data_IF_434727208648
#
_entry.id   IF_434727208648
#
_cell.length_a   1.000
_cell.length_b   1.000
_cell.length_c   1.000
_cell.angle_alpha   90.00
_cell.angle_beta   90.00
_cell.angle_gamma   90.00
#
_symmetry.space_group_name_H-M   'P 1'
#
loop_
_entity.id
_entity.type
_entity.pdbx_description
1 polymer ?
#
# COMPACT_ATOMS: atom_id res chain seq x y z
N UNK A 1 1.38 -10.16 -10.14
CA UNK A 1 0.78 -9.33 -9.51
C UNK A 1 0.74 -7.94 -10.52
N UNK A 2 -0.72 -7.15 -10.56
CA UNK A 2 -0.33 -6.22 -11.04
C UNK A 2 -0.94 -5.07 -9.90
N UNK A 3 0.18 -3.87 -10.23
CA UNK A 3 -0.32 -2.64 -9.67
C UNK A 3 -0.41 -1.59 -10.42
N UNK A 4 -1.80 -0.86 -9.56
CA UNK A 4 -2.16 0.37 -10.52
C UNK A 4 -2.30 1.15 -9.54
N UNK A 5 -1.46 2.49 -9.95
CA UNK A 5 -1.26 3.34 -9.25
C UNK A 5 -2.14 4.63 -9.84
N UNK A 6 -3.07 5.49 -8.66
CA UNK A 6 -3.46 6.33 -9.42
C UNK A 6 -2.53 8.13 -9.70
N UNK A 7 -2.94 8.86 -10.42
CA UNK A 7 -2.08 9.74 -10.62
C UNK A 7 -1.70 10.47 -9.37
N UNK A 8 -2.84 11.38 -8.32
CA UNK A 8 -2.33 11.75 -7.24
C UNK A 8 -1.55 11.07 -6.06
N UNK A 9 -1.37 10.08 -6.54
CA UNK A 9 -0.98 9.05 -5.49
C UNK A 9 0.51 9.27 -5.78
N UNK A 10 0.77 8.54 -6.70
CA UNK A 10 1.79 8.46 -7.71
C UNK A 10 3.18 10.14 -7.46
N UNK A 11 2.15 11.12 -7.84
CA UNK A 11 3.05 12.31 -7.69
C UNK A 11 3.14 12.47 -5.71
N UNK A 12 2.76 12.38 -5.49
CA UNK A 12 2.72 11.70 -3.87
C UNK A 12 3.79 11.03 -3.52
N UNK A 13 4.06 9.76 -4.07
CA UNK A 13 4.90 8.59 -3.56
C UNK A 13 6.36 9.10 -4.38
N UNK A 14 6.39 9.73 -5.28
CA UNK A 14 7.38 10.51 -6.31
C UNK A 14 8.15 11.37 -5.61
N UNK A 15 7.38 12.55 -4.79
CA UNK A 15 8.07 13.32 -3.93
C UNK A 15 8.56 13.02 -2.23
N UNK A 16 7.98 11.92 -1.87
CA UNK A 16 8.46 11.52 -0.95
C UNK A 16 9.67 10.20 -1.11
N UNK A 17 10.53 10.12 -2.24
CA UNK A 17 11.77 9.56 -2.24
C UNK A 17 11.12 7.97 -3.17
N UNK A 18 10.02 7.66 -3.71
CA UNK A 18 9.56 6.82 -4.70
C UNK A 18 9.71 5.66 -4.28
N UNK A 19 9.19 5.65 -3.26
CA UNK A 19 9.37 3.43 -2.32
C UNK A 19 7.73 3.73 -1.35
N UNK A 20 7.13 3.19 -1.51
CA UNK A 20 6.06 2.12 -0.99
C UNK A 20 5.99 0.95 -0.68
N UNK A 21 5.85 1.02 0.56
CA UNK A 21 5.56 -0.58 1.76
C UNK A 21 3.80 -0.65 2.22
N UNK A 22 2.90 -1.95 1.59
CA UNK A 22 2.22 -1.91 1.41
C UNK A 22 2.06 -3.36 2.51
N UNK A 23 1.41 -3.41 3.79
CA UNK A 23 0.92 -4.70 4.05
C UNK A 23 -0.60 -4.07 5.28
N UNK A 24 -0.94 -5.48 5.82
CA UNK A 24 -2.00 -5.95 6.58
C UNK A 24 -1.64 -5.82 7.74
N UNK A 25 -2.70 -5.16 8.64
CA UNK A 25 -2.05 -4.58 9.81
C UNK A 25 -3.34 -4.48 10.66
N UNK A 26 -3.49 -5.32 11.83
CA UNK A 26 -4.37 -5.07 13.04
C UNK A 26 -4.38 -3.61 13.44
N UNK A 27 -5.61 -2.80 12.82
CA UNK A 27 -5.79 -1.65 13.90
C UNK A 27 -6.81 -1.88 14.83
N UNK A 28 -6.81 -1.22 16.02
CA UNK A 28 -7.49 -0.97 17.37
C UNK A 28 -8.63 -0.04 16.69
N UNK A 29 -10.13 -0.30 16.64
CA UNK A 29 -11.18 0.25 16.54
C UNK A 29 -12.40 0.27 17.59
N UNK A 30 -13.37 1.11 17.74
CA UNK A 30 -14.02 1.31 18.69
C UNK A 30 -14.98 -0.03 18.63
N UNK A 31 -14.92 -0.95 18.04
CA UNK A 31 -16.00 -2.25 17.60
C UNK A 31 -14.64 -3.43 17.87
N UNK A 32 -13.40 -2.97 17.61
CA UNK A 32 -12.27 -4.20 18.19
C UNK A 32 -12.08 -4.63 17.24
N UNK A 33 -10.92 -5.20 17.10
CA UNK A 33 -9.35 -5.62 16.35
C UNK A 33 -9.73 -5.46 14.92
N UNK A 34 -10.14 -4.60 13.76
CA UNK A 34 -10.27 -4.77 11.97
C UNK A 34 -8.75 -4.90 11.53
N UNK A 35 -8.58 -5.30 10.58
CA UNK A 35 -7.01 -5.52 9.86
C UNK A 35 -7.52 -4.63 8.62
N UNK A 36 -6.81 -3.85 8.57
CA UNK A 36 -6.55 -2.90 7.18
C UNK A 36 -5.28 -2.67 6.65
N UNK A 37 -5.22 -2.64 5.07
CA UNK A 37 -4.22 -2.00 3.72
C UNK A 37 -3.68 -1.10 4.76
N UNK A 38 -2.31 -0.92 5.20
CA UNK A 38 -2.04 0.56 5.55
C UNK A 38 -0.75 0.11 4.70
N UNK A 39 -0.26 1.98 3.85
CA UNK A 39 0.33 2.43 3.47
C UNK A 39 1.37 3.14 3.83
N UNK A 40 2.58 2.81 3.85
CA UNK A 40 4.26 3.85 4.25
C UNK A 40 5.10 4.23 2.78
N UNK A 41 5.44 5.33 2.73
CA UNK A 41 6.12 6.17 1.92
C UNK A 41 7.50 5.58 2.24
N UNK A 42 7.84 4.80 2.37
CA UNK A 42 9.16 4.39 3.23
C UNK A 42 9.55 2.85 2.63
N UNK A 43 10.85 2.76 2.35
CA UNK A 43 11.21 1.04 1.53
C UNK A 43 11.71 0.72 3.22
N UNK A 44 11.23 -0.68 3.31
CA UNK A 44 10.60 -1.51 4.80
C UNK A 44 12.32 -2.09 5.31
N UNK A 45 12.46 -2.07 6.21
CA UNK A 45 13.91 -2.32 6.91
C UNK A 45 13.62 -4.07 6.58
N UNK A 46 13.10 -4.68 6.58
CA UNK A 46 13.14 -6.10 6.37
C UNK A 46 12.63 -6.98 5.20
N UNK A 47 13.07 -6.11 3.76
CA UNK A 47 13.32 -6.43 2.56
C UNK A 47 12.80 -7.35 2.04
N UNK A 48 13.46 -8.94 2.75
CA UNK A 48 13.25 -10.19 2.33
C UNK A 48 11.49 -10.42 2.74
N UNK A 49 10.83 -10.04 3.86
CA UNK A 49 9.77 -10.27 3.85
C UNK A 49 8.55 -9.16 2.72
N UNK A 50 9.05 -9.03 2.20
CA UNK A 50 8.45 -7.87 1.08
C UNK A 50 8.55 -8.27 -0.23
N UNK A 51 7.61 -8.51 -1.13
CA UNK A 51 7.44 -8.81 -2.71
C UNK A 51 8.13 -7.47 -3.11
N UNK A 52 9.11 -7.00 -3.66
CA UNK A 52 9.59 -6.13 -4.17
C UNK A 52 9.25 -5.88 -5.96
N UNK A 53 8.61 -5.12 -5.81
CA UNK A 53 8.13 -4.78 -7.60
C UNK A 53 8.67 -3.27 -7.60
N UNK A 54 8.70 -3.11 -8.48
CA UNK A 54 9.34 -1.59 -9.80
C UNK A 54 7.86 -1.37 -10.88
N UNK A 55 7.08 -0.36 -10.76
CA UNK A 55 6.64 -0.06 -11.95
C UNK A 55 7.44 0.88 -13.12
N UNK A 56 6.54 1.30 -14.03
CA UNK A 56 7.25 1.75 -15.05
C UNK A 56 7.36 3.12 -14.70
N UNK A 57 7.24 3.51 -13.62
CA UNK A 57 7.19 5.24 -13.00
C UNK A 57 8.22 5.30 -12.37
N UNK A 58 9.02 4.28 -11.88
CA UNK A 58 10.10 4.24 -11.40
C UNK A 58 9.68 4.14 -9.49
N UNK A 59 8.36 3.62 -9.45
CA UNK A 59 8.23 3.52 -8.12
C UNK A 59 8.48 2.32 -7.62
N UNK A 60 9.05 2.14 -6.42
CA UNK A 60 9.11 0.88 -5.75
C UNK A 60 8.14 0.55 -4.84
N UNK A 61 7.43 -0.93 -5.40
CA UNK A 61 6.37 -0.98 -4.08
C UNK A 61 6.66 -2.01 -3.48
N UNK A 62 6.77 -2.52 -2.48
CA UNK A 62 6.77 -3.51 -1.21
C UNK A 62 5.70 -4.43 -0.64
N UNK A 63 5.32 -5.15 -1.34
CA UNK A 63 3.91 -6.06 -0.43
C UNK A 63 4.36 -7.14 0.14
N UNK A 64 4.01 -7.17 1.36
CA UNK A 64 4.12 -8.08 2.85
C UNK A 64 3.99 -9.67 2.05
N UNK A 65 4.61 -10.26 1.88
CA UNK A 65 4.88 -12.14 1.13
C UNK A 65 3.81 -12.43 2.80
N UNK A 66 3.17 -13.23 1.77
CA UNK A 66 1.60 -13.83 2.69
C UNK A 66 0.16 -12.81 2.67
N UNK A 67 0.58 -11.43 2.18
CA UNK A 67 -0.55 -11.36 2.32
C UNK A 67 -1.66 -11.73 1.22
N UNK A 68 -3.23 -11.55 1.34
CA UNK A 68 -4.07 -11.90 0.19
C UNK A 68 -3.75 -10.60 -0.50
N UNK A 69 -3.45 -10.59 -2.04
CA UNK A 69 -3.85 -9.73 -2.76
C UNK A 69 -4.61 -10.63 -3.88
N UNK A 70 -5.88 -9.76 -3.86
CA UNK A 70 -6.84 -10.16 -5.01
C UNK A 70 -6.13 -10.45 -6.55
N UNK A 71 -7.01 -11.11 -7.50
CA UNK A 71 -6.51 -10.86 -8.82
C UNK A 71 -6.48 -10.20 -9.32
N UNK A 72 -7.18 -8.70 -9.24
CA UNK A 72 -7.55 -7.68 -9.97
C UNK A 72 -6.27 -6.53 -9.73
N UNK A 73 -5.12 -7.32 -8.58
CA UNK A 73 -4.34 -6.94 -8.32
C UNK A 73 -4.08 -5.48 -7.33
N UNK A 74 -3.39 -5.16 -7.47
CA UNK A 74 -2.85 -4.21 -5.81
C UNK A 74 -3.32 -2.63 -6.66
N UNK A 75 -3.94 -1.88 -5.79
CA UNK A 75 -4.82 -0.53 -6.28
C UNK A 75 -3.81 0.52 -5.46
N UNK A 76 -3.29 1.90 -5.98
CA UNK A 76 -2.93 2.73 -5.03
C UNK A 76 -3.57 3.72 -4.75
N UNK A 77 -3.89 4.28 -4.25
CA UNK A 77 -5.10 5.67 -4.67
C UNK A 77 -5.05 6.64 -3.56
N UNK A 78 -5.26 7.87 -3.62
CA UNK A 78 -4.95 8.88 -2.06
C UNK A 78 -6.61 9.35 -1.75
N UNK A 79 -7.11 8.57 -1.08
CA UNK A 79 -8.12 8.65 -0.67
C UNK A 79 -7.92 10.02 0.82
N UNK A 80 -9.13 11.12 0.58
CA UNK A 80 -9.48 12.03 1.84
C UNK A 80 -9.97 11.19 2.69
N UNK A 81 -9.98 11.04 3.89
CA UNK A 81 -9.78 10.38 5.54
C UNK A 81 -9.86 11.81 6.13
N UNK A 82 -11.23 11.85 6.86
CA UNK A 82 -11.73 13.20 7.34
C UNK A 82 -11.08 14.38 6.30
N UNK A 83 -9.91 15.01 7.70
CA UNK A 83 -9.20 16.18 7.20
C UNK A 83 -7.99 16.21 6.70
N UNK A 84 -7.66 14.78 6.52
CA UNK A 84 -6.06 14.43 5.77
C UNK A 84 -6.42 13.00 4.67
N UNK A 85 -5.46 13.47 3.80
CA UNK A 85 -4.70 12.98 2.16
C UNK A 85 -4.06 11.76 3.17
N UNK A 86 -4.87 10.29 2.57
CA UNK A 86 -3.99 9.07 3.16
C UNK A 86 -3.75 8.51 1.83
N UNK A 87 -2.64 7.57 1.67
CA UNK A 87 -2.86 6.48 0.59
C UNK A 87 -3.37 5.51 1.25
N UNK A 88 -3.89 4.66 0.30
CA UNK A 88 -4.90 3.67 0.73
C UNK A 88 -4.39 2.67 -0.34
N UNK A 89 -4.33 1.31 -0.10
CA UNK A 89 -4.32 0.38 -0.75
C UNK A 89 -5.24 -0.76 -0.87
N UNK A 90 -6.07 -1.20 -2.28
CA UNK A 90 -7.51 -1.28 -2.23
C UNK A 90 -6.41 -3.04 -3.27
N UNK A 91 -7.49 -3.91 -3.32
CA UNK A 91 -7.24 -5.62 -3.44
C UNK A 91 -6.48 -6.44 -2.44
N UNK A 92 -6.20 -5.83 -1.47
CA UNK A 92 -5.43 -6.48 -0.26
C UNK A 92 -6.26 -6.75 0.61
N UNK A 93 -6.73 -8.03 1.03
CA UNK A 93 -7.26 -8.06 2.29
C UNK A 93 -8.00 -9.64 2.24
N UNK A 94 -8.02 -10.48 3.81
CA UNK A 94 -8.62 -11.28 3.36
C UNK A 94 -10.38 -11.38 3.39
N UNK A 95 -11.26 -11.62 2.09
CA UNK A 95 -12.10 -11.44 1.80
C UNK A 95 -12.86 -12.80 2.62
#
# INVERSE_FOLDING_TARGET
MKVTIEETAREFILKRGGAVTVRLETIGTAGGPAIEAVVYTSVPADKENYEEMETPEGIRVYVKRGDPVDEAGLRLERKRVGYNLRLVARGIGMW
#
